data_IF_691786916657
#
_entry.id   IF_691786916657
#
_cell.length_a   1.000
_cell.length_b   1.000
_cell.length_c   1.000
_cell.angle_alpha   90.00
_cell.angle_beta   90.00
_cell.angle_gamma   90.00
#
_symmetry.space_group_name_H-M   'P 1'
#
loop_
_entity.id
_entity.type
_entity.pdbx_description
1 polymer ?
#
# COMPACT_ATOMS: atom_id res chain seq x y z
N UNK A 1 -24.96 42.36 12.83
CA UNK A 1 -25.42 41.00 11.60
C UNK A 1 -24.04 40.96 11.68
N UNK A 2 -23.14 40.24 12.05
CA UNK A 2 -21.91 39.82 11.99
C UNK A 2 -22.16 38.36 11.25
N UNK A 3 -21.53 38.19 9.85
CA UNK A 3 -21.26 37.34 8.93
C UNK A 3 -20.52 36.42 9.52
N UNK A 4 -20.65 35.28 9.67
CA UNK A 4 -19.66 34.10 10.42
C UNK A 4 -19.27 33.72 9.14
N UNK A 5 -17.92 34.20 8.69
CA UNK A 5 -17.07 33.47 7.51
C UNK A 5 -17.04 32.16 8.11
N UNK A 6 -17.65 31.17 7.24
CA UNK A 6 -17.19 29.77 7.22
C UNK A 6 -15.76 29.67 6.76
N UNK A 7 -14.90 29.56 7.74
CA UNK A 7 -13.88 28.56 7.23
C UNK A 7 -13.91 27.05 6.02
N UNK A 8 -14.12 27.29 4.84
CA UNK A 8 -13.85 26.11 4.46
C UNK A 8 -12.57 25.40 4.59
N UNK A 9 -12.81 24.20 5.51
CA UNK A 9 -11.60 23.35 5.88
C UNK A 9 -10.79 22.91 4.62
N UNK A 10 -10.14 22.62 4.97
CA UNK A 10 -8.68 21.90 3.71
C UNK A 10 -8.57 20.54 3.77
N UNK A 11 -10.39 20.13 3.86
CA UNK A 11 -10.35 18.50 3.92
C UNK A 11 -10.39 18.01 2.41
N UNK A 12 -9.39 17.50 2.38
CA UNK A 12 -9.12 17.08 0.53
C UNK A 12 -8.02 17.37 -0.20
N UNK A 13 -6.72 18.05 0.33
CA UNK A 13 -5.91 18.99 -0.68
C UNK A 13 -4.92 17.76 -0.48
N UNK A 14 -3.71 17.37 -0.83
CA UNK A 14 -2.37 17.09 -0.53
C UNK A 14 -2.10 18.59 -0.14
N UNK A 15 -0.71 18.00 1.16
CA UNK A 15 0.38 19.07 1.20
C UNK A 15 0.68 19.96 0.58
N UNK A 16 0.94 20.83 0.19
CA UNK A 16 1.72 21.28 -1.31
C UNK A 16 3.81 20.86 -0.70
N UNK A 17 3.89 20.16 0.26
CA UNK A 17 5.08 20.15 0.44
C UNK A 17 5.43 18.44 0.10
N UNK A 18 3.97 17.63 -0.17
CA UNK A 18 4.00 16.30 -0.39
C UNK A 18 3.91 16.32 -1.95
N UNK A 19 2.89 17.50 -2.40
CA UNK A 19 2.92 17.59 -4.02
C UNK A 19 4.01 18.09 -4.58
N UNK A 20 5.07 19.02 -4.20
CA UNK A 20 6.23 19.20 -4.39
C UNK A 20 7.41 18.06 -4.27
N UNK A 21 7.26 17.27 -2.91
CA UNK A 21 8.11 16.05 -2.99
C UNK A 21 7.94 15.34 -3.95
N UNK A 22 6.92 14.43 -4.53
CA UNK A 22 6.47 13.91 -5.53
C UNK A 22 6.50 14.68 -7.34
N UNK A 23 6.06 15.56 -7.46
CA UNK A 23 6.67 16.37 -8.51
C UNK A 23 7.76 15.94 -9.25
N UNK A 24 8.78 16.36 -7.70
CA UNK A 24 9.71 16.90 -7.69
C UNK A 24 11.07 15.37 -8.06
N UNK A 25 10.45 14.70 -7.34
CA UNK A 25 11.23 13.33 -7.20
C UNK A 25 11.07 12.00 -7.84
N UNK A 26 9.72 11.63 -8.40
CA UNK A 26 9.51 10.65 -8.98
C UNK A 26 10.34 11.14 -10.77
N UNK A 27 9.96 11.96 -11.52
CA UNK A 27 10.73 11.96 -12.61
C UNK A 27 12.34 11.52 -12.17
N UNK A 28 12.52 11.89 -11.02
CA UNK A 28 14.22 11.55 -11.25
C UNK A 28 14.48 10.74 -11.17
N UNK A 29 13.54 9.78 -10.12
CA UNK A 29 14.11 7.83 -9.98
C UNK A 29 14.92 7.46 -11.00
N UNK A 30 15.82 6.38 -10.80
CA UNK A 30 16.53 5.95 -11.71
C UNK A 30 16.00 4.37 -11.55
N UNK A 31 15.12 4.08 -10.66
CA UNK A 31 15.45 2.51 -10.13
C UNK A 31 14.04 2.48 -9.45
N UNK A 32 13.19 1.34 -9.50
CA UNK A 32 11.99 1.10 -8.27
C UNK A 32 12.39 1.33 -6.84
N UNK A 33 13.50 1.05 -6.77
CA UNK A 33 14.13 1.87 -5.13
C UNK A 33 13.89 3.17 -4.76
N UNK A 34 14.30 3.72 -5.93
CA UNK A 34 14.30 4.82 -5.80
C UNK A 34 12.95 6.15 -5.69
N UNK A 35 12.08 5.85 -6.54
CA UNK A 35 10.45 5.88 -6.32
C UNK A 35 9.87 5.43 -5.50
N UNK A 36 10.18 4.14 -4.86
CA UNK A 36 9.48 3.92 -3.59
C UNK A 36 9.78 4.52 -2.47
N UNK A 37 11.38 4.99 -2.26
CA UNK A 37 11.79 6.28 -1.37
C UNK A 37 11.31 6.95 -1.42
N UNK A 38 10.21 7.84 -2.29
CA UNK A 38 9.81 9.14 -3.13
C UNK A 38 8.38 9.05 -2.01
N UNK A 39 7.88 7.90 -2.54
CA UNK A 39 6.54 7.54 -1.96
C UNK A 39 6.32 7.60 -0.62
N UNK A 40 7.37 6.43 -0.03
CA UNK A 40 7.29 6.49 1.33
C UNK A 40 7.78 7.78 2.57
N UNK A 41 8.68 8.51 1.51
CA UNK A 41 8.46 10.23 2.36
C UNK A 41 7.62 10.18 1.88
N UNK A 42 6.50 10.68 1.12
CA UNK A 42 5.27 11.19 0.68
C UNK A 42 4.31 10.53 1.84
N UNK A 43 4.18 8.97 2.14
CA UNK A 43 3.44 8.56 2.80
C UNK A 43 3.54 8.85 4.60
N UNK A 44 5.06 8.93 4.93
CA UNK A 44 5.44 9.21 6.30
C UNK A 44 5.10 11.11 6.60
N UNK A 45 4.82 11.98 5.79
CA UNK A 45 4.52 13.12 5.73
C UNK A 45 2.86 13.66 6.08
N UNK A 46 2.39 12.42 5.57
CA UNK A 46 1.05 12.34 5.44
C UNK A 46 0.36 11.33 6.53
N UNK A 47 0.99 10.30 7.05
CA UNK A 47 0.54 9.75 7.58
C UNK A 47 0.87 9.00 8.56
N UNK A 48 2.06 9.74 9.08
CA UNK A 48 3.10 9.31 9.99
C UNK A 48 3.88 8.32 10.38
N UNK A 49 3.74 7.14 11.69
CA UNK A 49 4.35 6.13 11.47
C UNK A 49 3.45 4.96 10.98
N UNK A 50 4.84 4.03 10.30
CA UNK A 50 3.95 2.93 9.63
C UNK A 50 5.04 2.15 8.98
N UNK A 51 4.31 1.54 7.57
CA UNK A 51 4.90 0.25 7.13
C UNK A 51 4.14 0.68 5.65
N UNK A 52 5.20 0.74 4.75
CA UNK A 52 4.96 0.55 2.95
C UNK A 52 5.57 -0.87 2.74
N UNK A 53 4.98 -1.57 1.73
CA UNK A 53 5.50 -2.71 1.06
C UNK A 53 4.71 -3.17 0.01
N UNK A 54 5.74 -3.43 -0.87
CA UNK A 54 5.36 -4.09 -2.54
C UNK A 54 5.72 -5.46 -2.88
N UNK A 55 4.33 -5.62 -2.99
CA UNK A 55 4.42 -7.56 -3.22
C UNK A 55 4.00 -7.32 -4.76
N UNK A 56 4.72 -8.32 -5.39
CA UNK A 56 4.71 -9.06 -6.80
C UNK A 56 3.81 -10.34 -6.81
N UNK A 57 2.89 -10.52 -7.78
CA UNK A 57 2.53 -11.32 -7.83
C UNK A 57 3.16 -12.32 -8.62
N UNK A 58 3.44 -13.48 -8.15
CA UNK A 58 4.82 -14.56 -9.15
C UNK A 58 3.99 -15.72 -9.06
N UNK A 59 3.15 -15.80 -9.32
CA UNK A 59 2.51 -17.26 -9.58
C UNK A 59 2.10 -17.50 -10.79
N UNK A 60 3.00 -18.73 -11.14
CA UNK A 60 3.01 -19.44 -12.44
C UNK A 60 2.28 -20.35 -12.92
N UNK A 61 1.79 -20.74 -14.25
CA UNK A 61 0.86 -21.59 -14.56
C UNK A 61 0.75 -22.70 -14.20
N UNK A 62 2.35 -23.43 -13.45
CA UNK A 62 2.38 -24.82 -13.02
C UNK A 62 2.13 -24.58 -11.57
N UNK A 63 1.96 -23.90 -10.95
CA UNK A 63 1.58 -24.00 -9.60
C UNK A 63 0.35 -24.56 -9.25
N UNK A 64 0.21 -25.11 -7.93
CA UNK A 64 -0.95 -26.00 -7.45
C UNK A 64 -2.34 -25.07 -8.46
N UNK A 65 -3.23 -25.55 -8.45
CA UNK A 65 -4.65 -24.65 -8.59
C UNK A 65 -5.44 -24.29 -7.35
N UNK A 66 -5.14 -22.80 -7.32
CA UNK A 66 -5.98 -21.96 -5.91
C UNK A 66 -4.65 -21.51 -5.28
N UNK A 67 -3.44 -21.83 -5.49
CA UNK A 67 -2.05 -20.70 -5.05
C UNK A 67 -1.59 -20.05 -5.44
N UNK A 68 -1.88 -18.88 -4.77
CA UNK A 68 -1.10 -17.82 -5.36
C UNK A 68 0.25 -17.38 -4.45
N UNK A 69 1.12 -16.43 -5.31
CA UNK A 69 2.77 -16.85 -4.53
C UNK A 69 2.46 -15.36 -4.87
N UNK A 70 3.12 -14.48 -3.53
CA UNK A 70 2.98 -13.10 -3.24
C UNK A 70 4.91 -13.25 -3.54
N UNK A 71 5.47 -12.33 -3.68
CA UNK A 71 7.10 -12.12 -3.32
C UNK A 71 6.84 -10.43 -2.76
N UNK A 72 7.53 -10.21 -1.79
CA UNK A 72 8.12 -8.32 -1.42
C UNK A 72 8.67 -8.53 -2.29
N UNK A 73 9.12 -7.65 -3.21
CA UNK A 73 9.92 -6.28 -4.15
C UNK A 73 10.47 -5.55 -3.21
N UNK A 74 9.45 -4.66 -2.05
CA UNK A 74 10.42 -3.70 -1.61
C UNK A 74 9.44 -3.28 -0.36
N UNK A 75 10.10 -2.91 0.81
CA UNK A 75 9.75 -2.78 1.96
C UNK A 75 10.19 -1.69 2.94
N UNK A 76 9.71 -0.69 3.11
CA UNK A 76 10.12 0.47 4.04
C UNK A 76 11.05 0.28 5.54
N UNK A 77 10.83 -0.89 5.91
CA UNK A 77 11.67 -1.50 6.82
C UNK A 77 12.31 -3.05 6.75
N UNK A 78 12.93 -3.00 5.84
CA UNK A 78 13.24 -4.29 5.49
C UNK A 78 14.22 -5.47 6.57
N UNK A 79 14.23 -5.08 8.04
CA UNK A 79 14.93 -5.28 8.80
C UNK A 79 13.88 -6.45 9.43
N UNK A 80 12.38 -5.96 9.55
CA UNK A 80 11.21 -6.71 9.97
C UNK A 80 10.26 -7.35 8.70
N UNK A 81 10.47 -6.04 7.82
CA UNK A 81 10.05 -7.03 6.51
C UNK A 81 10.91 -7.33 5.48
N UNK A 82 11.44 -8.25 5.05
CA UNK A 82 13.18 -8.52 4.27
C UNK A 82 12.30 -8.43 3.01
N UNK A 83 12.81 -8.17 1.63
CA UNK A 83 12.77 -8.46 0.39
C UNK A 83 12.91 -9.74 -0.09
N UNK A 84 12.22 -10.25 -0.93
CA UNK A 84 12.47 -11.28 -1.31
C UNK A 84 11.63 -12.55 -0.66
N UNK A 85 11.03 -11.83 0.81
CA UNK A 85 10.30 -12.61 1.29
C UNK A 85 9.11 -12.86 0.49
N UNK A 86 8.76 -14.59 0.41
CA UNK A 86 7.57 -15.13 -0.13
C UNK A 86 6.21 -15.56 0.85
N UNK A 87 5.13 -15.40 0.20
CA UNK A 87 3.82 -15.77 0.91
C UNK A 87 3.21 -16.47 -0.07
N UNK A 88 3.18 -18.39 0.19
CA UNK A 88 1.92 -18.47 -0.80
C UNK A 88 0.12 -18.59 0.27
N UNK A 89 -0.50 -18.00 -0.66
CA UNK A 89 -1.45 -17.94 -0.30
C UNK A 89 -2.77 -19.00 -0.93
N UNK A 90 -3.49 -19.41 0.11
CA UNK A 90 -5.06 -20.23 -0.41
C UNK A 90 -6.15 -19.08 -0.91
N UNK A 91 -7.23 -19.13 -1.84
CA UNK A 91 -8.23 -18.39 -1.80
C UNK A 91 -9.19 -18.02 -0.94
N UNK A 92 -8.99 -16.81 -0.34
CA UNK A 92 -9.55 -16.24 0.77
C UNK A 92 -10.93 -15.21 0.50
N UNK A 93 -11.79 -14.74 1.06
CA UNK A 93 -12.32 -13.27 0.48
C UNK A 93 -11.06 -11.94 0.49
N UNK A 94 -9.83 -12.53 0.64
CA UNK A 94 -9.08 -11.10 0.95
C UNK A 94 -8.29 -11.24 -0.33
N UNK A 95 -7.90 -12.26 -0.47
CA UNK A 95 -7.36 -12.76 -2.50
C UNK A 95 -8.44 -12.33 -3.22
N UNK A 96 -9.17 -12.60 -3.26
CA UNK A 96 -10.66 -12.97 -4.31
C UNK A 96 -10.74 -11.44 -4.36
N UNK A 97 -10.46 -10.28 -3.59
CA UNK A 97 -11.26 -9.15 -3.22
C UNK A 97 -9.95 -8.32 -3.83
N UNK A 98 -8.85 -8.65 -3.15
CA UNK A 98 -7.46 -8.09 -3.91
C UNK A 98 -7.39 -8.21 -5.18
N UNK A 99 -6.89 -9.64 -5.02
CA UNK A 99 -6.31 -10.11 -6.71
C UNK A 99 -7.53 -10.64 -7.68
N UNK A 100 -8.41 -11.27 -7.42
CA UNK A 100 -8.95 -11.34 -8.97
C UNK A 100 -10.03 -9.78 -8.89
N UNK A 101 -10.59 -9.59 -8.31
CA UNK A 101 -11.40 -8.68 -7.96
C UNK A 101 -10.94 -7.31 -8.74
N UNK A 102 -9.37 -7.11 -8.29
CA UNK A 102 -8.92 -5.81 -8.52
C UNK A 102 -9.39 -4.57 -7.54
N UNK A 103 -9.92 -5.08 -6.42
CA UNK A 103 -10.86 -3.83 -5.42
C UNK A 103 -9.55 -3.93 -4.32
N UNK A 104 -9.55 -2.36 -3.97
CA UNK A 104 -9.22 -2.34 -2.75
C UNK A 104 -9.18 -2.77 -1.11
N UNK A 105 -8.37 -3.41 -0.62
CA UNK A 105 -8.98 -4.25 0.71
C UNK A 105 -8.35 -3.24 1.75
N UNK A 106 -9.41 -2.88 2.82
CA UNK A 106 -8.51 -1.97 4.09
C UNK A 106 -9.33 -3.17 5.09
N UNK A 107 -8.37 -3.39 6.22
CA UNK A 107 -8.59 -4.22 7.58
C UNK A 107 -8.38 -2.82 8.88
N UNK A 108 -9.21 -2.88 9.89
CA UNK A 108 -9.02 -1.65 10.71
C UNK A 108 -9.28 -2.97 11.96
N UNK A 109 -8.05 -2.85 13.13
CA UNK A 109 -7.75 -2.89 14.07
C UNK A 109 -7.54 -4.35 13.98
N UNK A 110 -7.18 -4.96 15.67
CA UNK A 110 -6.17 -6.05 15.39
C UNK A 110 -7.08 -7.60 14.94
N UNK A 111 -8.27 -7.31 14.99
CA UNK A 111 -9.37 -8.65 15.09
C UNK A 111 -9.43 -8.43 13.16
N UNK A 112 -9.63 -7.43 12.96
CA UNK A 112 -9.48 -7.19 11.71
C UNK A 112 -8.07 -8.08 10.44
N UNK A 113 -7.31 -7.42 11.00
CA UNK A 113 -5.74 -7.68 10.66
C UNK A 113 -6.00 -9.73 11.36
N UNK A 114 -6.00 -9.81 12.12
CA UNK A 114 -5.68 -11.16 12.67
C UNK A 114 -6.98 -12.41 11.72
N UNK A 115 -7.90 -11.58 11.39
CA UNK A 115 -8.68 -12.71 10.60
C UNK A 115 -8.16 -12.85 8.97
N UNK A 116 -6.90 -12.17 8.73
CA UNK A 116 -6.57 -11.62 7.23
C UNK A 116 -5.36 -12.10 7.01
N UNK A 117 -4.26 -12.04 8.07
CA UNK A 117 -3.09 -12.23 7.99
C UNK A 117 -2.50 -13.13 9.25
N UNK A 118 -1.38 -13.90 8.62
CA UNK A 118 -0.89 -15.04 9.43
C UNK A 118 0.35 -14.66 10.29
N UNK A 119 0.65 -13.60 9.79
CA UNK A 119 1.74 -12.88 10.16
C UNK A 119 1.55 -11.66 11.53
N UNK A 120 -0.21 -12.17 11.55
CA UNK A 120 -0.75 -10.65 12.27
C UNK A 120 -0.04 -10.53 14.47
N UNK A 121 0.50 -11.47 14.44
CA UNK A 121 1.20 -10.87 15.69
C UNK A 121 2.48 -10.03 15.38
N UNK A 122 3.16 -10.36 14.05
CA UNK A 122 4.47 -9.54 13.93
C UNK A 122 3.96 -7.98 13.26
N UNK A 123 2.80 -8.08 13.20
CA UNK A 123 2.20 -6.65 12.61
C UNK A 123 1.79 -5.92 13.68
N UNK A 124 1.03 -6.50 15.30
CA UNK A 124 0.83 -6.01 16.47
C UNK A 124 2.53 -5.80 17.10
N UNK A 125 3.36 -6.74 16.92
CA UNK A 125 4.58 -6.12 17.70
C UNK A 125 5.26 -5.29 17.12
N UNK A 126 4.85 -4.65 15.95
CA UNK A 126 5.10 -3.51 15.48
C UNK A 126 4.60 -2.11 15.73
N UNK A 127 3.10 -2.65 16.81
CA UNK A 127 2.72 -1.33 16.72
C UNK A 127 1.18 -1.16 15.33
N UNK A 128 1.92 -1.86 14.59
CA UNK A 128 0.62 -1.62 13.33
C UNK A 128 -1.15 -2.00 13.61
N UNK A 129 -1.89 -1.44 12.79
CA UNK A 129 -3.33 -1.82 13.68
C UNK A 129 -4.20 -1.78 12.69
N UNK A 130 -3.80 -1.18 11.58
CA UNK A 130 -4.55 -1.07 10.09
C UNK A 130 -4.07 -1.05 8.98
N UNK A 131 -4.74 -1.46 7.60
CA UNK A 131 -3.94 -1.96 6.70
C UNK A 131 -4.88 -1.58 5.46
N UNK A 132 -4.18 -0.77 4.32
CA UNK A 132 -4.87 -0.78 3.09
C UNK A 132 -3.82 -1.75 2.32
N UNK A 133 -4.46 -2.34 1.53
CA UNK A 133 -3.59 -3.01 0.40
C UNK A 133 -4.11 -2.65 -1.01
N UNK A 134 -3.95 -1.69 -1.68
CA UNK A 134 -4.24 -1.32 -3.05
C UNK A 134 -3.59 -2.37 -4.01
N UNK A 135 -4.37 -2.92 -5.05
CA UNK A 135 -4.00 -3.88 -5.87
C UNK A 135 -3.49 -2.85 -7.28
N UNK A 136 -2.44 -3.25 -7.87
CA UNK A 136 -1.86 -2.60 -8.99
C UNK A 136 -2.14 -3.30 -10.41
N UNK A 137 -2.62 -2.74 -11.03
CA UNK A 137 -3.30 -3.83 -12.06
C UNK A 137 -3.02 -3.53 -13.10
N UNK A 138 -2.48 -3.90 -14.37
CA UNK A 138 -2.05 -4.45 -15.56
C UNK A 138 -3.13 -4.40 -16.46
N UNK A 139 -3.26 -4.50 -17.42
CA UNK A 139 -4.36 -4.59 -18.76
C UNK A 139 -5.76 -5.48 -17.72
N UNK A 140 -6.00 -4.85 -16.69
CA UNK A 140 -7.12 -4.88 -15.57
C UNK A 140 -7.01 -6.25 -14.90
N UNK A 141 -5.94 -7.05 -14.89
CA UNK A 141 -5.31 -7.88 -13.87
C UNK A 141 -4.27 -7.27 -12.89
N UNK A 142 -4.50 -8.11 -11.29
CA UNK A 142 -3.66 -7.56 -10.25
C UNK A 142 -2.43 -8.19 -10.72
N UNK A 143 -1.17 -7.30 -10.70
CA UNK A 143 0.62 -7.64 -10.61
C UNK A 143 1.09 -7.60 -9.71
N UNK A 144 0.54 -6.45 -8.94
CA UNK A 144 1.47 -6.29 -8.03
C UNK A 144 0.18 -5.44 -6.81
N UNK A 145 0.72 -5.81 -5.28
CA UNK A 145 -0.05 -4.44 -4.31
C UNK A 145 0.85 -3.87 -3.71
N UNK A 146 0.60 -2.62 -4.01
CA UNK A 146 0.85 -1.95 -2.56
C UNK A 146 -0.08 -1.75 -1.36
N UNK A 147 1.14 -1.98 -0.28
CA UNK A 147 0.50 -2.29 0.84
C UNK A 147 1.11 -1.22 1.81
N UNK A 148 0.28 -0.15 2.58
CA UNK A 148 0.22 0.48 3.29
C UNK A 148 -0.33 0.07 4.99
N UNK A 149 0.69 0.10 6.11
CA UNK A 149 -0.23 0.09 7.68
C UNK A 149 -0.15 0.93 8.00
N UNK A 150 -1.12 1.08 9.17
CA UNK A 150 -0.93 2.13 10.39
C UNK A 150 -0.75 2.10 11.76
N UNK A 151 -0.32 3.08 12.45
CA UNK A 151 -0.39 2.62 13.83
C UNK A 151 -1.86 3.12 14.44
N UNK A 152 -2.21 3.91 13.56
CA UNK A 152 -3.81 3.81 14.25
C UNK A 152 -5.05 3.40 13.73
N UNK A 153 -5.38 2.38 14.67
CA UNK A 153 -6.45 1.02 14.35
C UNK A 153 -7.68 1.64 13.28
N UNK A 154 -7.95 2.51 12.59
CA UNK A 154 -8.80 3.47 11.68
C UNK A 154 -8.00 3.97 11.00
N UNK A 155 -8.89 3.86 9.88
CA UNK A 155 -8.44 5.05 8.83
C UNK A 155 -9.25 6.25 8.56
N UNK A 156 -8.57 7.48 7.86
CA UNK A 156 -9.92 8.57 8.10
C UNK A 156 -9.84 8.38 6.44
N UNK A 157 -11.01 8.78 5.40
CA UNK A 157 -11.33 8.86 4.60
C UNK A 157 -10.04 9.33 3.56
N UNK A 158 -9.90 9.98 3.80
CA UNK A 158 -8.93 11.36 3.13
C UNK A 158 -7.51 10.39 3.15
N UNK A 159 -7.15 10.14 4.31
CA UNK A 159 -5.93 9.01 4.35
C UNK A 159 -6.11 7.82 3.19
N UNK A 160 -7.44 7.21 3.23
CA UNK A 160 -7.37 6.25 2.40
C UNK A 160 -7.14 6.66 1.28
N UNK A 161 -7.74 7.68 0.73
CA UNK A 161 -7.82 8.02 -0.26
C UNK A 161 -6.29 8.84 -0.73
N UNK A 162 -5.60 9.08 -0.11
CA UNK A 162 -4.00 9.57 -0.40
C UNK A 162 -3.36 7.92 -0.51
N UNK A 163 -3.58 7.05 0.14
CA UNK A 163 -2.56 5.83 -0.32
C UNK A 163 -3.08 5.27 -1.69
N UNK A 164 -4.06 5.57 -2.11
CA UNK A 164 -4.93 4.63 -3.15
C UNK A 164 -3.87 5.98 -4.30
N UNK A 165 -3.67 7.25 -4.03
CA UNK A 165 -3.02 7.93 -5.04
C UNK A 165 -1.53 7.78 -5.15
N UNK A 166 -0.95 7.29 -3.57
CA UNK A 166 0.20 6.79 -4.09
C UNK A 166 0.86 5.62 -4.76
N UNK A 167 -0.43 4.40 -4.55
CA UNK A 167 -0.43 3.30 -5.39
C UNK A 167 -0.45 3.75 -6.76
N UNK A 168 -1.80 4.59 -7.08
CA UNK A 168 -1.19 5.04 -8.60
C UNK A 168 -0.06 5.66 -9.04
N UNK A 169 0.63 6.41 -8.54
CA UNK A 169 1.92 6.98 -8.86
C UNK A 169 3.31 6.20 -8.35
N UNK A 170 2.87 4.46 -8.09
CA UNK A 170 4.20 3.46 -7.79
C UNK A 170 4.13 2.94 -8.97
N UNK A 171 3.06 2.59 -9.43
CA UNK A 171 1.96 1.55 -10.52
C UNK A 171 2.78 1.44 -11.82
N UNK A 172 3.59 2.62 -12.56
CA UNK A 172 4.77 2.95 -13.60
C UNK A 172 6.38 2.32 -13.10
N UNK A 173 6.29 2.58 -11.96
CA UNK A 173 7.90 2.35 -11.97
C UNK A 173 7.36 0.54 -11.58
N UNK A 174 6.69 0.07 -10.57
CA UNK A 174 6.54 -1.11 -10.37
C UNK A 174 6.28 -1.91 -11.70
N UNK A 175 5.71 -1.41 -12.61
CA UNK A 175 4.88 -2.23 -13.77
C UNK A 175 6.77 -2.69 -14.78
N UNK A 176 7.48 -1.31 -14.83
CA UNK A 176 8.77 -1.07 -15.73
C UNK A 176 10.02 -2.36 -14.74
N UNK A 177 9.66 -2.35 -13.85
CA UNK A 177 10.29 -3.15 -12.99
C UNK A 177 10.00 -4.81 -13.49
N UNK A 178 8.54 -5.37 -14.00
CA UNK A 178 8.36 -6.34 -14.46
C UNK A 178 8.56 -7.06 -15.82
N UNK A 179 9.24 -5.78 -16.53
CA UNK A 179 9.56 -5.86 -18.39
C UNK A 179 11.10 -6.18 -17.89
#
# INVERSE_FOLDING_TARGET
MAGASRSIGSEGVLPLAVCELLCDGLPRARSLDDALQVLERARGMMLGSGLLTVNLDVTMPQDPPGEIRLQRAWSSQPEAYPVGGGKTKTRTPWTRQLLEQGQVFFGEGDAALAAVFDDHARIASLGLRAVVNVPLLQGGRCVATFNVLGTEPRWQPGQVAAIRLLALLATPHVLAGLS
#
